data_IF_119963731006
#
_entry.id   IF_119963731006
#
_cell.length_a   1.000
_cell.length_b   1.000
_cell.length_c   1.000
_cell.angle_alpha   90.00
_cell.angle_beta   90.00
_cell.angle_gamma   90.00
#
_symmetry.space_group_name_H-M   'P 1'
#
loop_
_entity.id
_entity.type
_entity.pdbx_description
1 polymer ?
#
# COMPACT_ATOMS: atom_id res chain seq x y z
N UNK A 1 17.06 17.81 -61.69
CA UNK A 1 17.89 18.17 -60.52
C UNK A 1 16.96 18.40 -58.90
N UNK A 2 17.57 17.92 -57.68
CA UNK A 2 16.77 17.87 -56.52
C UNK A 2 17.04 19.20 -56.31
N UNK A 3 15.45 19.20 -55.56
CA UNK A 3 15.16 19.85 -53.52
C UNK A 3 14.30 19.49 -53.11
N UNK A 4 14.49 18.65 -52.59
CA UNK A 4 13.95 17.82 -50.92
C UNK A 4 13.02 19.16 -50.55
N UNK A 5 12.32 19.59 -49.93
CA UNK A 5 12.24 20.37 -48.81
C UNK A 5 11.46 19.36 -47.89
N UNK A 6 12.57 18.66 -46.78
CA UNK A 6 11.98 17.96 -45.66
C UNK A 6 11.30 18.57 -44.73
N UNK A 7 9.96 18.57 -44.93
CA UNK A 7 8.92 19.18 -43.73
C UNK A 7 9.27 18.11 -42.52
N UNK A 8 10.33 19.01 -41.63
CA UNK A 8 10.69 18.23 -40.34
C UNK A 8 9.85 18.69 -39.37
N UNK A 9 8.84 17.13 -39.66
CA UNK A 9 7.28 16.67 -38.49
C UNK A 9 7.62 16.45 -37.33
N UNK A 10 7.80 17.59 -36.84
CA UNK A 10 8.31 17.64 -35.44
C UNK A 10 6.68 16.55 -34.79
N UNK A 11 7.42 15.52 -34.14
CA UNK A 11 6.29 14.49 -33.48
C UNK A 11 6.08 14.57 -32.24
N UNK A 12 4.98 15.40 -31.98
CA UNK A 12 4.22 15.89 -30.67
C UNK A 12 3.75 14.23 -30.61
N UNK A 13 4.88 13.81 -29.58
CA UNK A 13 4.33 13.25 -28.81
C UNK A 13 2.69 13.00 -27.75
N UNK A 14 1.75 12.56 -28.49
CA UNK A 14 0.59 12.73 -28.03
C UNK A 14 0.63 11.67 -26.61
N UNK A 15 1.00 12.48 -25.35
CA UNK A 15 1.01 11.75 -24.22
C UNK A 15 -0.75 11.29 -23.91
N UNK A 16 -0.85 10.05 -24.31
CA UNK A 16 -1.62 9.75 -23.54
C UNK A 16 -2.18 9.56 -22.17
N UNK A 17 -3.23 10.36 -21.15
CA UNK A 17 -3.26 10.37 -20.50
C UNK A 17 -4.76 9.25 -19.54
N UNK A 18 -4.29 8.27 -18.73
CA UNK A 18 -5.75 7.42 -18.53
C UNK A 18 -5.11 7.18 -17.21
N UNK A 19 -6.97 7.31 -16.46
CA UNK A 19 -7.21 6.83 -15.31
C UNK A 19 -7.83 5.84 -14.59
N UNK A 20 -7.63 5.40 -13.99
CA UNK A 20 -8.21 3.93 -13.51
C UNK A 20 -8.78 4.22 -11.75
N UNK A 21 -10.08 4.14 -11.96
CA UNK A 21 -10.42 4.59 -10.28
C UNK A 21 -11.40 3.13 -10.03
N UNK A 22 -10.76 2.71 -8.60
CA UNK A 22 -11.09 1.36 -8.29
C UNK A 22 -11.59 1.75 -6.67
N UNK A 23 -12.94 1.48 -7.04
CA UNK A 23 -13.74 1.65 -5.43
C UNK A 23 -14.41 0.48 -4.97
N UNK A 24 -13.84 -0.12 -3.72
CA UNK A 24 -14.13 -1.41 -3.02
C UNK A 24 -15.02 -1.26 -2.25
N UNK A 25 -16.11 -1.46 -1.72
CA UNK A 25 -16.91 -1.70 -0.36
C UNK A 25 -16.42 -2.32 0.23
N UNK A 26 -16.77 -2.63 1.77
CA UNK A 26 -16.27 -3.13 2.90
C UNK A 26 -16.00 -4.53 2.55
N UNK A 27 -14.68 -5.03 2.38
CA UNK A 27 -14.22 -6.33 2.46
C UNK A 27 -13.69 -6.91 4.40
N UNK A 28 -14.07 -8.63 3.97
CA UNK A 28 -13.76 -9.09 5.20
C UNK A 28 -12.86 -10.38 4.86
N UNK A 29 -11.60 -10.59 5.26
CA UNK A 29 -10.56 -11.52 4.57
C UNK A 29 -10.73 -12.46 6.04
N UNK A 30 -10.92 -13.85 5.74
CA UNK A 30 -10.53 -14.69 6.99
C UNK A 30 -9.16 -15.44 6.35
N UNK A 31 -8.56 -15.34 6.99
CA UNK A 31 -6.98 -15.80 6.10
C UNK A 31 -6.47 -17.31 7.21
N UNK A 32 -6.34 -18.54 6.35
CA UNK A 32 -6.05 -19.64 7.45
C UNK A 32 -4.20 -19.65 7.33
N UNK A 33 -3.73 -20.43 8.12
CA UNK A 33 -2.51 -20.12 8.35
C UNK A 33 -1.31 -20.34 6.98
N UNK A 34 -1.78 -21.32 5.81
CA UNK A 34 -1.71 -21.40 4.86
C UNK A 34 -2.03 -20.74 3.48
N UNK A 35 -3.27 -20.12 3.85
CA UNK A 35 -3.52 -18.90 2.63
C UNK A 35 -2.04 -17.55 3.30
N UNK A 36 -2.16 -17.28 4.28
CA UNK A 36 -1.08 -16.42 5.14
C UNK A 36 0.07 -16.64 4.36
N UNK A 37 0.38 -17.74 3.95
CA UNK A 37 1.64 -18.07 3.44
C UNK A 37 1.63 -17.61 2.20
N UNK A 38 0.76 -18.12 1.68
CA UNK A 38 0.62 -17.81 -0.06
C UNK A 38 0.32 -16.70 -0.30
N UNK A 39 -0.61 -16.06 0.25
CA UNK A 39 -0.76 -14.20 0.16
C UNK A 39 0.61 -13.09 0.37
N UNK A 40 1.50 -13.69 1.21
CA UNK A 40 2.69 -13.23 1.48
C UNK A 40 3.44 -13.65 0.64
N UNK A 41 3.43 -14.51 -0.25
CA UNK A 41 4.70 -15.10 -0.82
C UNK A 41 3.80 -14.23 -2.48
N UNK A 42 2.61 -14.65 -2.49
CA UNK A 42 2.46 -13.83 -3.68
C UNK A 42 2.50 -11.74 -3.63
N UNK A 43 2.51 -11.65 -2.37
CA UNK A 43 2.85 -10.09 -2.53
C UNK A 43 4.08 -9.61 -2.06
N UNK A 44 5.12 -10.60 -1.80
CA UNK A 44 6.68 -10.84 -1.76
C UNK A 44 6.92 -11.04 -3.62
N UNK A 45 6.53 -11.77 -3.90
CA UNK A 45 7.06 -12.12 -5.65
C UNK A 45 6.48 -11.21 -6.38
N UNK A 46 5.50 -10.33 -5.76
CA UNK A 46 5.17 -9.53 -6.67
C UNK A 46 3.93 -9.40 -7.27
N UNK A 47 3.08 -9.19 -8.34
CA UNK A 47 2.33 -9.28 -9.61
C UNK A 47 3.30 -9.06 -10.59
N UNK A 48 3.83 -10.03 -10.78
CA UNK A 48 4.51 -10.39 -12.19
C UNK A 48 3.88 -9.87 -13.63
N UNK A 49 3.52 -8.98 -13.66
CA UNK A 49 3.43 -8.41 -15.36
C UNK A 49 4.41 -9.17 -15.99
N UNK A 50 3.66 -10.18 -16.92
CA UNK A 50 4.68 -10.59 -17.72
C UNK A 50 5.45 -9.98 -18.21
N UNK A 51 6.65 -9.91 -18.61
CA UNK A 51 7.46 -8.88 -19.37
C UNK A 51 7.37 -9.70 -20.69
N UNK A 52 6.13 -9.17 -21.15
CA UNK A 52 6.12 -8.94 -22.85
C UNK A 52 7.46 -7.81 -23.30
N UNK A 53 7.11 -7.62 -24.43
CA UNK A 53 7.70 -6.63 -24.97
C UNK A 53 6.83 -5.20 -25.11
N UNK A 54 6.46 -5.30 -23.91
CA UNK A 54 5.26 -3.79 -23.62
C UNK A 54 6.48 -2.57 -24.02
N UNK A 55 6.25 -2.20 -25.28
CA UNK A 55 6.56 -0.79 -25.39
C UNK A 55 6.58 0.04 -23.95
N UNK A 56 7.60 0.81 -23.77
CA UNK A 56 7.04 1.63 -22.67
C UNK A 56 6.71 2.62 -23.21
N UNK A 57 5.37 2.65 -22.43
CA UNK A 57 4.22 3.55 -22.91
C UNK A 57 5.03 5.11 -22.10
N UNK A 58 4.56 6.28 -22.90
CA UNK A 58 4.83 7.73 -22.31
C UNK A 58 3.49 7.92 -21.75
N UNK A 59 2.62 7.04 -21.78
CA UNK A 59 1.33 7.70 -21.01
C UNK A 59 1.73 7.71 -19.58
N UNK A 60 1.06 9.02 -19.39
CA UNK A 60 0.72 9.49 -18.13
C UNK A 60 -0.79 8.43 -17.78
N UNK A 61 -0.22 7.68 -16.49
CA UNK A 61 -1.16 6.89 -15.69
C UNK A 61 -1.60 7.32 -14.37
N UNK A 62 -2.66 7.66 -14.17
CA UNK A 62 -3.12 7.72 -12.97
C UNK A 62 -4.12 6.92 -12.54
N UNK A 63 -4.22 6.21 -11.11
CA UNK A 63 -5.03 5.12 -10.55
C UNK A 63 -4.97 5.77 -9.42
N UNK A 64 -6.47 5.40 -8.95
CA UNK A 64 -6.97 5.83 -7.33
C UNK A 64 -7.85 4.18 -6.81
N UNK A 65 -7.69 4.41 -6.06
CA UNK A 65 -7.95 3.14 -5.06
C UNK A 65 -8.28 3.57 -4.08
N UNK A 66 -9.34 3.47 -3.37
CA UNK A 66 -10.36 3.35 -1.88
C UNK A 66 -11.02 2.24 -1.64
N UNK A 67 -11.14 2.02 -0.76
CA UNK A 67 -11.46 0.94 0.32
C UNK A 67 -11.85 1.36 0.95
N UNK A 68 -13.21 1.29 2.03
CA UNK A 68 -14.17 2.21 2.63
C UNK A 68 -13.87 1.22 3.86
N UNK A 69 -13.82 -0.07 4.35
CA UNK A 69 -13.10 -0.97 5.27
C UNK A 69 -12.84 -1.89 4.77
N UNK A 70 -11.56 -2.26 5.86
CA UNK A 70 -10.87 -4.00 5.62
C UNK A 70 -10.61 -4.49 7.08
N UNK A 71 -11.33 -5.80 7.00
CA UNK A 71 -11.09 -6.36 8.31
C UNK A 71 -10.34 -7.74 7.78
N UNK A 72 -9.21 -8.05 8.37
CA UNK A 72 -8.25 -9.51 8.25
C UNK A 72 -8.05 -9.85 9.78
N UNK A 73 -8.48 -11.42 9.50
CA UNK A 73 -8.82 -11.89 11.29
C UNK A 73 -7.65 -13.34 10.65
N UNK A 74 -6.66 -13.22 11.40
CA UNK A 74 -6.01 -14.32 11.52
C UNK A 74 -5.81 -15.58 12.86
N UNK A 75 -6.18 -16.51 13.03
CA UNK A 75 -6.75 -17.55 13.61
C UNK A 75 -5.34 -18.24 14.03
N UNK A 76 -5.07 -18.36 15.49
CA UNK A 76 -4.24 -18.85 15.78
C UNK A 76 -3.90 -20.72 16.12
N UNK A 77 -4.18 -21.36 14.93
CA UNK A 77 -3.98 -22.53 15.20
C UNK A 77 -2.26 -23.33 16.33
N UNK A 78 -3.05 -23.52 17.57
CA UNK A 78 -1.92 -24.08 18.30
C UNK A 78 -2.04 -25.53 18.26
N UNK A 79 -2.81 -26.46 17.65
CA UNK A 79 -2.79 -27.98 17.21
C UNK A 79 -1.92 -28.48 16.69
N UNK A 80 -0.39 -27.59 16.33
CA UNK A 80 0.66 -27.78 15.42
C UNK A 80 2.11 -27.87 16.40
N UNK A 81 1.49 -27.15 17.81
CA UNK A 81 2.39 -27.56 18.42
C UNK A 81 2.64 -28.33 19.45
N UNK A 82 1.79 -29.18 19.78
CA UNK A 82 2.06 -30.53 20.38
C UNK A 82 3.34 -31.31 19.56
N UNK A 83 4.61 -30.97 19.70
CA UNK A 83 5.54 -32.30 19.70
C UNK A 83 5.77 -33.26 21.44
N UNK A 84 4.87 -34.35 20.79
CA UNK A 84 4.41 -35.15 22.05
C UNK A 84 5.53 -35.76 22.86
N UNK A 85 7.26 -35.19 23.17
CA UNK A 85 8.15 -35.69 23.84
C UNK A 85 8.39 -34.81 25.12
N UNK A 86 7.26 -33.92 25.86
CA UNK A 86 7.42 -33.92 26.98
C UNK A 86 6.08 -33.59 27.52
N UNK A 87 5.88 -34.65 28.32
CA UNK A 87 4.74 -35.17 29.30
C UNK A 87 5.27 -34.12 30.58
N UNK A 88 4.94 -32.98 30.73
CA UNK A 88 5.22 -32.17 31.99
C UNK A 88 3.62 -31.17 32.11
N UNK A 89 3.07 -30.83 32.86
CA UNK A 89 1.50 -30.46 33.43
C UNK A 89 2.37 -28.93 33.24
N UNK A 90 2.02 -28.00 32.12
CA UNK A 90 1.66 -26.96 31.88
C UNK A 90 0.45 -27.05 31.26
N UNK A 91 -0.21 -26.64 31.95
CA UNK A 91 -1.44 -26.51 31.50
C UNK A 91 -1.24 -24.28 31.15
N UNK A 92 -0.21 -24.39 29.98
CA UNK A 92 -0.27 -23.12 28.89
C UNK A 92 -1.89 -23.03 28.85
N UNK A 93 -2.93 -22.52 29.49
CA UNK A 93 -4.26 -21.74 29.02
C UNK A 93 -3.91 -20.89 27.56
N UNK A 94 -4.79 -21.21 26.66
CA UNK A 94 -4.92 -20.74 25.61
C UNK A 94 -5.52 -19.25 26.59
N UNK A 95 -4.93 -18.64 25.66
CA UNK A 95 -5.05 -16.93 26.02
C UNK A 95 -6.05 -16.49 24.92
N UNK A 96 -5.77 -16.71 23.77
CA UNK A 96 -5.74 -15.71 22.93
C UNK A 96 -6.16 -17.20 21.19
N UNK A 97 -7.40 -17.10 20.78
CA UNK A 97 -7.71 -17.32 19.33
C UNK A 97 -7.23 -17.36 18.17
N UNK A 98 -7.04 -15.70 18.12
CA UNK A 98 -6.81 -15.31 16.80
C UNK A 98 -5.87 -13.69 16.71
N UNK A 99 -5.63 -13.13 15.53
CA UNK A 99 -5.17 -11.93 15.80
C UNK A 99 -5.96 -11.12 14.73
N UNK A 100 -6.64 -9.85 14.68
CA UNK A 100 -7.66 -9.19 13.59
C UNK A 100 -6.99 -7.75 13.42
N UNK A 101 -6.61 -7.45 11.98
CA UNK A 101 -6.11 -6.16 11.48
C UNK A 101 -7.19 -5.33 11.19
N UNK A 102 -8.14 -4.12 11.78
CA UNK A 102 -9.36 -3.39 10.98
C UNK A 102 -8.88 -2.25 10.50
N UNK A 103 -8.88 -2.18 8.76
CA UNK A 103 -8.50 -0.95 8.33
C UNK A 103 -9.28 -0.32 8.12
N UNK A 104 -9.92 1.30 8.64
CA UNK A 104 -10.72 2.43 7.68
C UNK A 104 -10.31 3.43 6.73
N UNK A 105 -11.32 3.27 5.95
CA UNK A 105 -10.91 4.02 4.82
C UNK A 105 -9.46 4.25 3.97
N UNK A 106 -9.05 2.91 3.63
CA UNK A 106 -7.94 2.93 2.86
C UNK A 106 -8.08 3.19 1.49
N UNK A 107 -7.16 4.11 1.20
CA UNK A 107 -6.80 5.11 -0.41
C UNK A 107 -5.23 4.65 -0.53
N UNK A 108 -5.47 4.68 -1.89
CA UNK A 108 -4.17 4.96 -2.81
C UNK A 108 -4.21 6.26 -3.93
N UNK A 109 -3.65 6.85 -3.63
CA UNK A 109 -3.36 7.39 -5.42
C UNK A 109 -1.90 7.87 -6.20
N UNK A 110 -2.35 6.92 -7.34
CA UNK A 110 -0.67 7.44 -7.53
C UNK A 110 -1.38 8.37 -9.65
N UNK A 111 -0.28 9.52 -9.44
CA UNK A 111 -0.57 10.18 -10.68
C UNK A 111 1.01 11.20 -10.34
N UNK A 112 1.48 11.54 -12.03
CA UNK A 112 2.67 12.90 -11.91
C UNK A 112 1.88 13.83 -11.24
N UNK A 113 0.54 14.40 -11.72
CA UNK A 113 0.30 15.06 -11.09
C UNK A 113 -0.41 15.90 -9.63
N UNK A 114 -0.31 14.04 -8.55
CA UNK A 114 -0.51 14.75 -7.37
C UNK A 114 0.18 15.69 -6.75
N UNK A 115 -0.53 16.17 -6.13
CA UNK A 115 -0.77 17.17 -5.72
C UNK A 115 -0.25 16.61 -3.80
N UNK A 116 1.17 16.45 -3.14
CA UNK A 116 1.67 16.25 -2.26
C UNK A 116 1.26 16.87 -0.72
N UNK A 117 0.45 16.48 0.32
CA UNK A 117 0.63 17.64 1.52
C UNK A 117 1.57 17.11 2.75
N UNK A 118 2.06 16.59 2.78
CA UNK A 118 3.46 15.94 3.27
C UNK A 118 5.03 16.67 2.98
N UNK A 119 4.69 15.97 1.53
CA UNK A 119 5.91 16.34 1.21
C UNK A 119 5.86 17.46 0.29
N UNK A 120 6.55 19.01 0.46
CA UNK A 120 6.27 20.09 0.30
C UNK A 120 7.15 20.52 -1.14
N UNK A 121 6.99 19.57 -1.92
CA UNK A 121 8.20 19.68 -3.44
C UNK A 121 7.91 20.73 -4.05
N UNK A 122 6.95 21.54 -3.87
CA UNK A 122 7.22 22.99 -4.32
C UNK A 122 8.44 23.90 -3.53
N UNK A 123 8.86 23.66 -2.90
CA UNK A 123 9.99 23.90 -2.26
C UNK A 123 11.30 22.96 -2.19
N UNK A 124 11.35 21.69 -2.44
CA UNK A 124 11.97 20.99 -3.25
C UNK A 124 12.91 20.77 -4.17
N UNK A 125 14.10 20.98 -4.27
CA UNK A 125 15.20 21.11 -5.48
C UNK A 125 15.00 20.55 -5.89
N UNK A 126 14.83 18.84 -5.93
CA UNK A 126 15.06 17.22 -6.23
C UNK A 126 13.69 17.13 -7.05
N UNK A 127 12.68 17.64 -6.67
CA UNK A 127 11.70 17.14 -7.37
C UNK A 127 10.38 17.87 -7.57
N UNK A 128 10.94 19.39 -7.83
CA UNK A 128 9.92 20.78 -8.51
C UNK A 128 10.35 20.35 -10.33
N UNK A 129 9.14 21.30 -10.72
CA UNK A 129 9.36 21.32 -12.29
C UNK A 129 10.38 22.48 -12.46
N UNK A 130 11.42 22.37 -13.24
CA UNK A 130 12.71 22.89 -13.79
C UNK A 130 12.20 24.46 -13.86
N UNK A 131 10.89 24.66 -14.60
CA UNK A 131 9.95 25.62 -15.18
C UNK A 131 8.64 25.66 -15.05
N UNK A 132 8.55 26.97 -14.89
CA UNK A 132 6.72 26.96 -14.91
C UNK A 132 6.10 26.70 -16.54
N UNK A 133 5.13 25.65 -16.44
CA UNK A 133 4.39 24.84 -17.22
C UNK A 133 5.11 23.80 -17.98
N UNK A 134 6.02 23.49 -17.18
CA UNK A 134 7.09 22.10 -17.44
C UNK A 134 5.66 20.95 -17.35
N UNK A 135 5.39 20.34 -18.60
CA UNK A 135 4.64 19.35 -19.33
C UNK A 135 5.00 18.43 -17.85
N UNK A 136 4.10 17.96 -17.33
CA UNK A 136 3.87 16.15 -16.51
C UNK A 136 4.21 15.01 -17.55
N UNK A 137 5.36 14.56 -17.46
CA UNK A 137 5.42 13.10 -18.14
C UNK A 137 5.60 11.99 -16.99
N UNK A 138 6.61 11.11 -17.91
CA UNK A 138 6.80 9.82 -17.06
C UNK A 138 8.04 9.87 -16.66
N UNK A 139 8.97 10.69 -16.47
CA UNK A 139 9.88 10.77 -15.87
C UNK A 139 10.37 11.06 -14.45
N UNK A 140 8.45 11.33 -13.58
CA UNK A 140 8.41 11.97 -12.53
C UNK A 140 6.99 10.49 -12.38
N UNK A 141 7.08 10.17 -11.16
CA UNK A 141 6.01 9.60 -10.14
C UNK A 141 5.92 9.71 -8.90
N UNK A 142 4.56 10.54 -8.71
CA UNK A 142 3.78 10.78 -7.39
C UNK A 142 2.99 9.66 -6.74
N UNK A 143 2.46 9.38 -5.68
CA UNK A 143 2.06 8.46 -5.28
C UNK A 143 1.49 9.03 -3.38
N UNK A 144 0.72 8.90 -3.25
CA UNK A 144 -0.19 8.67 -1.76
C UNK A 144 -0.66 7.48 -1.28
N UNK A 145 -0.64 6.75 0.05
CA UNK A 145 -1.32 6.27 0.32
C UNK A 145 -1.63 6.43 2.02
N UNK A 146 -2.98 5.79 2.32
CA UNK A 146 -3.35 6.26 3.76
C UNK A 146 -4.66 5.39 3.91
N UNK A 147 -4.69 5.42 5.72
CA UNK A 147 -5.44 4.94 6.33
C UNK A 147 -6.51 5.73 7.37
N UNK A 148 -7.86 6.00 7.72
CA UNK A 148 -8.55 6.91 8.64
C UNK A 148 -7.76 6.32 9.98
N UNK A 149 -7.76 4.63 9.90
CA UNK A 149 -7.61 4.46 11.22
C UNK A 149 -7.09 2.68 11.01
N UNK A 150 -6.28 2.55 11.54
CA UNK A 150 -5.68 1.55 11.92
C UNK A 150 -5.20 0.85 12.99
N UNK A 151 -5.99 -0.75 13.70
CA UNK A 151 -6.14 -1.74 14.78
C UNK A 151 -6.01 -2.57 14.49
N UNK A 152 -5.22 -3.00 15.45
CA UNK A 152 -4.75 -4.40 15.52
C UNK A 152 -5.31 -5.17 16.99
N UNK A 153 -5.72 -6.11 17.07
CA UNK A 153 -6.76 -6.54 18.42
C UNK A 153 -6.09 -7.76 18.20
N UNK A 154 -5.80 -8.64 19.37
CA UNK A 154 -5.75 -9.86 19.35
C UNK A 154 -7.12 -10.49 19.99
N UNK A 155 -7.40 -11.65 19.85
CA UNK A 155 -8.90 -12.52 20.12
C UNK A 155 -8.76 -13.31 20.45
N UNK A 156 -9.46 -13.07 21.80
CA UNK A 156 -9.18 -14.01 23.34
C UNK A 156 -9.70 -15.20 22.94
N UNK A 157 -9.36 -16.30 23.51
CA UNK A 157 -10.04 -17.11 23.64
C UNK A 157 -11.26 -17.63 24.97
N UNK A 158 -12.02 -17.06 24.64
CA UNK A 158 -13.85 -17.09 25.43
C UNK A 158 -14.31 -18.14 25.82
N UNK A 159 -13.00 -19.02 26.69
CA UNK A 159 -13.94 -20.15 27.47
C UNK A 159 -13.12 -19.93 28.68
N UNK A 160 -13.04 -19.30 29.78
CA UNK A 160 -12.87 -18.85 30.93
C UNK A 160 -14.13 -18.63 32.23
N UNK A 161 -14.68 -19.11 32.59
CA UNK A 161 -15.61 -19.59 33.69
C UNK A 161 -16.55 -18.38 33.85
N UNK A 162 -17.37 -18.66 33.24
CA UNK A 162 -19.20 -17.89 33.83
C UNK A 162 -19.18 -17.06 35.31
N UNK A 163 -18.40 -15.81 35.16
CA UNK A 163 -18.49 -14.81 36.04
C UNK A 163 -19.10 -13.42 35.56
N UNK A 164 -20.09 -12.80 35.70
CA UNK A 164 -20.92 -11.75 35.60
C UNK A 164 -20.22 -10.63 35.64
N UNK A 165 -20.34 -9.49 34.58
CA UNK A 165 -20.33 -7.84 35.18
C UNK A 165 -18.78 -7.84 35.21
N UNK A 166 -18.06 -6.61 34.96
CA UNK A 166 -18.84 -5.12 34.54
C UNK A 166 -18.70 -4.41 33.38
N UNK A 167 -19.64 -3.74 32.79
CA UNK A 167 -19.56 -2.57 32.31
C UNK A 167 -18.44 -2.52 31.05
N UNK A 168 -19.61 -2.38 29.59
CA UNK A 168 -19.37 -2.53 27.99
C UNK A 168 -18.07 -3.07 27.46
N UNK A 169 -17.64 -4.32 28.23
CA UNK A 169 -16.77 -5.26 26.97
C UNK A 169 -17.01 -5.91 26.00
N UNK A 170 -16.30 -5.42 25.01
CA UNK A 170 -16.51 -5.74 23.80
C UNK A 170 -15.87 -7.16 23.47
N UNK A 171 -16.93 -8.52 24.11
CA UNK A 171 -16.09 -9.70 24.46
C UNK A 171 -15.54 -10.35 23.27
N UNK A 172 -14.03 -10.59 23.64
CA UNK A 172 -13.06 -11.60 22.98
C UNK A 172 -12.38 -10.34 22.40
N UNK A 173 -11.94 -9.34 22.28
CA UNK A 173 -11.67 -8.99 21.31
C UNK A 173 -10.48 -7.51 21.96
N UNK A 174 -9.29 -8.06 21.99
CA UNK A 174 -8.08 -6.73 23.22
C UNK A 174 -7.03 -5.90 22.13
N UNK A 175 -7.46 -4.44 22.14
CA UNK A 175 -6.90 -3.72 21.36
C UNK A 175 -5.44 -3.37 21.83
N UNK A 176 -4.30 -3.92 20.85
CA UNK A 176 -2.91 -3.92 20.74
C UNK A 176 -2.08 -2.33 20.59
N UNK A 177 -2.82 -2.06 19.12
CA UNK A 177 -2.53 -1.12 18.44
C UNK A 177 -3.68 -0.09 17.77
N UNK A 178 -3.29 1.03 17.67
CA UNK A 178 -4.19 1.93 17.11
C UNK A 178 -3.38 3.09 16.13
N UNK A 179 -3.32 3.44 15.45
CA UNK A 179 -3.15 4.48 14.31
C UNK A 179 -4.11 5.44 13.81
N UNK A 180 -4.27 6.77 14.07
CA UNK A 180 -5.06 7.41 13.30
C UNK A 180 -4.52 8.22 12.44
N UNK A 181 -5.31 8.25 10.90
CA UNK A 181 -4.32 9.18 10.34
C UNK A 181 -3.07 9.04 9.53
N UNK A 182 -3.03 8.04 9.35
CA UNK A 182 -1.52 7.07 8.84
C UNK A 182 -1.60 7.71 7.38
N UNK A 183 -0.67 7.95 6.95
CA UNK A 183 -0.17 8.52 5.59
C UNK A 183 1.26 7.91 5.29
N UNK A 184 1.01 8.19 4.25
CA UNK A 184 2.69 7.56 3.25
C UNK A 184 2.84 8.82 1.90
N UNK A 185 3.40 9.64 1.57
CA UNK A 185 3.40 10.10 0.50
C UNK A 185 5.01 10.13 0.19
N UNK A 186 5.13 9.39 -1.64
CA UNK A 186 6.19 9.22 -2.30
C UNK A 186 6.66 10.24 -3.57
N UNK A 187 7.59 10.80 -3.42
CA UNK A 187 8.00 11.62 -5.03
C UNK A 187 9.16 11.20 -5.58
N UNK A 188 9.09 10.61 -7.04
CA UNK A 188 10.30 10.22 -7.53
C UNK A 188 10.25 10.74 -9.24
N UNK A 189 12.41 11.11 -9.05
CA UNK A 189 12.11 11.52 -10.54
C UNK A 189 13.16 10.54 -11.23
N UNK A 190 12.89 10.75 -12.09
CA UNK A 190 14.68 9.68 -13.17
C UNK A 190 16.32 10.83 -13.72
N UNK A 191 16.84 10.70 -13.12
CA UNK A 191 17.96 11.51 -13.53
C UNK A 191 18.34 11.84 -14.84
N UNK A 192 17.77 11.45 -15.78
CA UNK A 192 18.04 11.22 -16.96
C UNK A 192 16.70 11.90 -17.73
N UNK A 193 15.60 12.35 -17.19
CA UNK A 193 14.24 12.48 -17.78
C UNK A 193 13.62 11.66 -18.66
N UNK A 194 14.43 9.96 -18.54
CA UNK A 194 14.02 9.21 -19.36
C UNK A 194 12.42 8.65 -18.03
N UNK A 195 11.44 7.74 -18.52
CA UNK A 195 9.93 7.19 -17.52
C UNK A 195 10.99 6.88 -17.10
N UNK A 196 10.03 6.62 -15.81
CA UNK A 196 10.35 6.02 -14.19
C UNK A 196 10.37 4.18 -14.82
N UNK A 197 11.64 3.75 -15.15
CA UNK A 197 11.18 2.31 -15.49
C UNK A 197 11.67 1.01 -14.36
N UNK A 198 12.51 1.66 -13.58
CA UNK A 198 12.83 1.04 -12.66
C UNK A 198 12.88 2.00 -10.93
N UNK A 199 12.60 1.29 -10.28
CA UNK A 199 12.11 2.16 -8.58
C UNK A 199 12.96 1.04 -7.53
N UNK A 200 13.84 1.92 -6.71
CA UNK A 200 13.87 3.48 -7.36
C UNK A 200 14.90 3.36 -8.13
N UNK A 201 14.68 4.85 -8.93
CA UNK A 201 15.63 5.26 -9.78
C UNK A 201 17.04 5.26 -9.71
N UNK A 202 17.62 4.80 -10.36
CA UNK A 202 19.49 4.70 -10.58
C UNK A 202 19.46 6.23 -10.16
N UNK A 203 20.17 6.66 -9.63
CA UNK A 203 21.12 8.40 -9.79
C UNK A 203 19.72 9.26 -9.46
N UNK A 204 18.68 8.88 -9.51
CA UNK A 204 17.37 9.49 -9.38
C UNK A 204 17.34 10.03 -8.22
N UNK A 205 15.93 10.18 -7.76
CA UNK A 205 15.79 10.82 -6.53
C UNK A 205 14.06 10.62 -5.61
N UNK A 206 14.27 9.81 -4.93
CA UNK A 206 13.51 9.08 -4.00
C UNK A 206 12.75 10.02 -2.93
N UNK A 207 11.67 10.57 -2.44
CA UNK A 207 11.30 11.52 -1.09
C UNK A 207 10.12 10.63 -0.91
N UNK A 208 10.44 10.27 0.31
CA UNK A 208 9.45 9.56 1.55
C UNK A 208 8.73 10.63 2.62
N UNK A 209 7.76 10.66 2.51
CA UNK A 209 7.01 11.55 3.75
C UNK A 209 5.97 10.54 4.48
N UNK A 210 6.25 10.45 5.36
CA UNK A 210 5.64 9.79 6.65
C UNK A 210 4.42 10.55 7.91
N UNK A 211 3.31 10.28 7.76
CA UNK A 211 2.93 10.89 8.65
C UNK A 211 1.76 9.75 9.41
N UNK A 212 1.03 9.86 11.10
CA UNK A 212 0.50 9.01 11.69
C UNK A 212 0.11 10.04 13.09
N UNK A 213 -1.05 9.80 13.78
CA UNK A 213 -1.19 10.45 14.64
C UNK A 213 -1.34 9.56 15.97
N UNK A 214 -0.51 9.74 16.48
CA UNK A 214 -0.78 8.59 18.34
C UNK A 214 0.20 7.54 18.45
N UNK A 215 0.82 7.13 19.48
CA UNK A 215 0.90 5.73 19.83
C UNK A 215 0.40 5.51 21.03
#
# INVERSE_FOLDING_TARGET
>A
MHSLSSSEALSIATSFASQTVIECQPLMIHLQEQSCLRISSFLADGIVVNPGPVLPDSSVISLVFTLKDLDISVPLDTTKLDNPSSKRNLTVEKSFAGARLHIEKLFFSESPSLKLKLLNLEKDPACFCLWEGQPIDASQKKWTAGASQLSLYLETSASLTGLQSYAGCTSGLWRCVEVKDASVEVAMVSADGNPLRIVPPPGGVVRVGLACDQY
#
